data_IF_061554319147
#
_entry.id   IF_061554319147
#
_cell.length_a   1.000
_cell.length_b   1.000
_cell.length_c   1.000
_cell.angle_alpha   90.00
_cell.angle_beta   90.00
_cell.angle_gamma   90.00
#
_symmetry.space_group_name_H-M   'P 1'
#
loop_
_entity.id
_entity.type
_entity.pdbx_description
1 polymer ?
#
# COMPACT_ATOMS: atom_id res chain seq x y z
N UNK A 1 -25.84 -18.60 3.76
CA UNK A 1 -24.72 -17.69 4.73
C UNK A 1 -24.81 -16.22 4.10
N UNK A 2 -24.91 -14.79 4.96
CA UNK A 2 -24.48 -13.96 4.83
C UNK A 2 -23.23 -13.85 4.47
N UNK A 3 -22.36 -13.37 3.99
CA UNK A 3 -20.55 -12.78 4.17
C UNK A 3 -20.28 -11.21 3.37
N UNK A 4 -19.88 -10.76 4.68
CA UNK A 4 -19.39 -9.02 3.80
C UNK A 4 -18.57 -9.38 2.76
N UNK A 5 -18.62 -8.59 1.72
CA UNK A 5 -17.91 -8.16 0.65
C UNK A 5 -17.43 -6.64 0.28
N UNK A 6 -16.34 -6.22 0.48
CA UNK A 6 -15.94 -5.42 0.30
C UNK A 6 -15.79 -5.01 -1.72
N UNK A 7 -16.25 -4.12 -2.28
CA UNK A 7 -16.51 -3.72 -3.59
C UNK A 7 -15.85 -2.16 -3.83
N UNK A 8 -15.10 -2.48 -4.64
CA UNK A 8 -14.51 -0.93 -5.19
C UNK A 8 -15.13 -0.97 -6.65
N UNK A 9 -14.80 0.23 -7.19
CA UNK A 9 -15.59 0.67 -8.76
C UNK A 9 -14.60 1.83 -9.14
N UNK A 10 -13.65 1.45 -9.96
CA UNK A 10 -13.26 2.86 -10.33
C UNK A 10 -13.70 3.34 -11.73
N UNK A 11 -13.47 4.67 -12.41
CA UNK A 11 -14.21 5.49 -13.15
C UNK A 11 -13.12 6.48 -13.74
N UNK A 12 -13.10 6.20 -14.94
CA UNK A 12 -11.86 7.26 -15.58
C UNK A 12 -12.47 7.96 -16.62
N UNK A 13 -12.36 9.32 -16.63
CA UNK A 13 -12.42 9.83 -17.82
C UNK A 13 -11.29 9.99 -18.91
N UNK A 14 -11.49 9.87 -20.46
CA UNK A 14 -10.67 9.23 -21.20
C UNK A 14 -9.69 9.97 -21.71
N UNK A 15 -8.63 9.66 -21.22
CA UNK A 15 -7.29 9.91 -21.85
C UNK A 15 -6.32 10.29 -20.77
N UNK A 16 -6.86 10.64 -19.41
CA UNK A 16 -6.38 10.05 -18.08
C UNK A 16 -5.36 9.39 -17.69
N UNK A 17 -4.08 8.87 -17.41
CA UNK A 17 -3.65 7.83 -16.40
C UNK A 17 -3.81 8.43 -14.94
N UNK A 18 -4.01 6.98 -14.67
CA UNK A 18 -4.05 7.27 -13.12
C UNK A 18 -2.81 7.85 -12.59
N UNK A 19 -1.77 8.06 -13.23
CA UNK A 19 -0.42 8.72 -12.65
C UNK A 19 -0.38 10.21 -12.81
N UNK A 20 -1.21 10.85 -14.06
CA UNK A 20 -1.56 12.20 -14.12
C UNK A 20 -1.31 12.60 -12.72
N UNK A 21 -0.86 14.20 -12.68
CA UNK A 21 -0.92 15.04 -11.69
C UNK A 21 -2.26 15.41 -11.14
N UNK A 22 -3.51 15.27 -10.47
CA UNK A 22 -4.21 15.69 -10.15
C UNK A 22 -4.75 17.19 -10.16
N UNK A 23 -6.38 17.35 -10.95
CA UNK A 23 -6.86 18.23 -10.83
C UNK A 23 -8.19 18.58 -10.18
N UNK A 24 -7.88 19.56 -9.22
CA UNK A 24 -9.09 19.02 -8.19
C UNK A 24 -9.90 20.96 -8.71
N UNK A 25 -11.60 20.51 -9.37
CA UNK A 25 -12.31 21.70 -9.09
C UNK A 25 -13.58 21.33 -7.81
N UNK A 26 -13.72 22.54 -7.23
CA UNK A 26 -14.70 22.62 -6.35
C UNK A 26 -15.88 21.67 -6.60
N UNK A 27 -16.61 22.15 -7.42
CA UNK A 27 -17.71 21.28 -7.68
C UNK A 27 -17.86 20.10 -7.91
N UNK A 28 -16.85 18.85 -8.55
CA UNK A 28 -16.46 17.85 -8.25
C UNK A 28 -15.81 17.43 -6.71
N UNK A 29 -15.59 17.65 -5.87
CA UNK A 29 -15.37 17.81 -4.81
C UNK A 29 -16.71 17.64 -4.14
N UNK A 30 -17.56 18.47 -4.48
CA UNK A 30 -18.79 18.41 -3.93
C UNK A 30 -19.69 17.61 -4.08
N UNK A 31 -19.51 17.38 -5.24
CA UNK A 31 -19.86 16.08 -5.84
C UNK A 31 -20.49 14.33 -5.21
N UNK A 32 -18.29 14.50 -5.39
CA UNK A 32 -18.10 13.15 -4.05
C UNK A 32 -18.22 13.04 -3.00
N UNK A 33 -18.59 14.28 -1.84
CA UNK A 33 -18.95 14.26 -0.82
C UNK A 33 -20.44 13.87 -1.07
N UNK A 34 -21.09 14.41 -1.56
CA UNK A 34 -22.37 14.17 -1.60
C UNK A 34 -22.73 12.71 -2.25
N UNK A 35 -22.10 11.79 -3.03
CA UNK A 35 -21.98 10.85 -3.56
C UNK A 35 -21.76 9.87 -2.28
N UNK A 36 -21.04 10.29 -1.27
CA UNK A 36 -20.66 9.71 -0.16
C UNK A 36 -21.17 9.27 1.01
N UNK A 37 -21.52 10.65 1.18
CA UNK A 37 -23.15 10.92 2.07
C UNK A 37 -24.61 9.80 1.48
N UNK A 38 -25.14 9.54 0.61
CA UNK A 38 -25.99 8.97 -0.18
C UNK A 38 -25.42 7.19 -0.32
N UNK A 39 -24.33 6.97 0.02
CA UNK A 39 -23.78 5.35 -0.12
C UNK A 39 -23.13 5.13 1.17
N UNK A 40 -23.81 6.00 2.56
CA UNK A 40 -23.16 5.90 3.72
C UNK A 40 -23.75 4.61 4.51
N UNK A 41 -24.70 3.66 4.36
CA UNK A 41 -25.41 2.85 4.67
C UNK A 41 -24.87 1.51 4.12
N UNK A 42 -23.56 1.86 3.28
CA UNK A 42 -22.94 0.65 2.67
C UNK A 42 -21.77 0.88 2.80
N UNK A 43 -21.44 2.14 4.05
CA UNK A 43 -19.87 1.93 4.83
C UNK A 43 -18.54 2.36 3.52
N UNK A 44 -19.32 3.64 2.28
CA UNK A 44 -18.98 4.03 1.30
C UNK A 44 -17.68 4.85 1.79
N UNK A 45 -16.42 4.83 0.99
CA UNK A 45 -15.78 5.73 0.50
C UNK A 45 -15.72 5.99 -0.62
N UNK A 46 -15.33 7.67 -0.86
CA UNK A 46 -15.54 7.79 -2.19
C UNK A 46 -14.34 8.64 -2.35
N UNK A 47 -13.37 8.72 -3.62
CA UNK A 47 -12.37 9.94 -3.88
C UNK A 47 -12.22 10.05 -5.01
N UNK A 48 -11.93 11.20 -5.37
CA UNK A 48 -11.83 11.51 -6.96
C UNK A 48 -11.04 12.40 -7.53
N UNK A 49 -11.11 13.15 -8.73
CA UNK A 49 -11.09 13.96 -9.06
C UNK A 49 -11.50 14.62 -10.56
N UNK A 50 -11.61 16.05 -11.08
CA UNK A 50 -11.85 15.91 -12.57
C UNK A 50 -11.33 14.95 -13.67
N UNK A 51 -10.60 13.87 -12.96
CA UNK A 51 -9.89 12.84 -14.23
C UNK A 51 -10.36 11.22 -14.00
N UNK A 52 -11.68 10.85 -12.91
CA UNK A 52 -12.01 10.09 -12.37
C UNK A 52 -12.32 9.84 -11.31
N UNK A 53 -12.87 8.78 -10.78
CA UNK A 53 -13.16 8.39 -9.39
C UNK A 53 -13.14 7.54 -9.25
N UNK A 54 -13.10 6.55 -7.89
CA UNK A 54 -13.32 5.84 -7.36
C UNK A 54 -13.89 5.63 -6.01
N UNK A 55 -14.71 4.58 -5.86
CA UNK A 55 -16.09 4.41 -4.82
C UNK A 55 -15.51 3.28 -4.71
N UNK A 56 -15.68 2.51 -3.15
CA UNK A 56 -15.14 1.58 -2.17
C UNK A 56 -16.65 1.32 -1.23
N UNK A 57 -17.24 0.58 -1.42
CA UNK A 57 -18.35 -0.38 -0.60
C UNK A 57 -18.25 -1.25 0.16
N UNK A 58 -18.69 -1.46 1.58
CA UNK A 58 -19.04 -2.88 1.62
C UNK A 58 -20.59 -3.46 2.14
N UNK A 59 -20.94 -4.46 1.79
CA UNK A 59 -21.76 -4.88 1.66
C UNK A 59 -22.44 -6.18 1.67
N UNK A 60 -23.23 -6.85 2.34
CA UNK A 60 -23.61 -8.58 3.11
C UNK A 60 -24.18 -9.11 1.55
N UNK A 61 -23.58 -10.06 1.38
CA UNK A 61 -24.21 -11.15 -0.39
C UNK A 61 -24.25 -12.42 0.22
N UNK A 62 -24.78 -13.30 -0.13
CA UNK A 62 -24.58 -14.89 -0.55
C UNK A 62 -23.40 -15.39 -1.47
N UNK A 63 -23.08 -14.26 -2.49
CA UNK A 63 -22.03 -14.37 -3.11
C UNK A 63 -21.32 -13.49 -3.79
N UNK A 64 -19.69 -13.51 -4.36
CA UNK A 64 -18.93 -12.70 -4.27
C UNK A 64 -19.61 -11.76 -6.17
N UNK A 65 -19.81 -12.80 -6.96
CA UNK A 65 -21.13 -12.49 -8.26
C UNK A 65 -21.83 -11.31 -7.33
N UNK A 66 -22.95 -11.60 -7.03
CA UNK A 66 -23.96 -10.81 -6.46
C UNK A 66 -23.85 -9.83 -5.52
N UNK A 67 -22.67 -9.77 -4.61
CA UNK A 67 -21.83 -8.82 -4.12
C UNK A 67 -21.38 -7.76 -5.24
N UNK A 68 -20.74 -7.98 -6.12
CA UNK A 68 -20.14 -6.87 -7.24
C UNK A 68 -21.37 -6.52 -7.95
N UNK A 69 -22.13 -7.27 -8.34
CA UNK A 69 -23.14 -6.75 -9.32
C UNK A 69 -23.95 -5.47 -8.74
N UNK A 70 -24.61 -5.91 -6.97
CA UNK A 70 -25.07 -4.89 -6.33
C UNK A 70 -24.41 -3.84 -6.05
N UNK A 71 -23.08 -3.72 -5.82
CA UNK A 71 -22.00 -2.70 -5.57
C UNK A 71 -22.39 -1.90 -6.67
N UNK A 72 -21.52 -2.32 -8.01
CA UNK A 72 -21.87 -1.94 -8.88
C UNK A 72 -22.86 -1.13 -9.55
N UNK A 73 -24.04 -1.73 -9.58
CA UNK A 73 -25.32 -1.03 -9.54
C UNK A 73 -25.92 0.44 -8.46
N UNK A 74 -25.41 0.27 -7.59
CA UNK A 74 -25.58 1.26 -6.19
C UNK A 74 -24.46 2.46 -6.30
N UNK A 75 -23.85 2.42 -7.05
CA UNK A 75 -22.30 3.04 -7.12
C UNK A 75 -22.98 3.66 -8.26
N UNK A 76 -23.31 3.31 -9.57
CA UNK A 76 -23.23 4.29 -10.85
C UNK A 76 -24.57 4.76 -10.43
N UNK A 77 -25.14 4.59 -9.92
CA UNK A 77 -26.91 4.27 -9.52
C UNK A 77 -26.60 6.21 -8.61
N UNK A 78 -25.97 6.06 -7.66
CA UNK A 78 -25.16 7.24 -6.86
C UNK A 78 -24.62 8.37 -7.78
N UNK A 79 -23.66 7.38 -8.62
CA UNK A 79 -22.73 8.71 -9.64
C UNK A 79 -23.57 9.34 -10.18
N UNK A 80 -24.36 8.53 -11.03
CA UNK A 80 -25.69 9.31 -12.13
C UNK A 80 -26.60 10.70 -11.10
N UNK A 81 -26.62 10.10 -10.34
CA UNK A 81 -28.25 10.98 -9.51
C UNK A 81 -26.56 12.66 -9.31
N UNK A 82 -25.74 12.34 -8.88
CA UNK A 82 -24.93 13.32 -8.62
C UNK A 82 -23.80 13.94 -9.97
N UNK A 83 -24.39 13.61 -11.26
CA UNK A 83 -23.81 13.62 -12.38
C UNK A 83 -22.13 13.48 -12.12
N UNK A 84 -21.83 12.33 -11.96
CA UNK A 84 -20.85 11.80 -11.78
C UNK A 84 -20.30 11.24 -13.43
N UNK A 85 -19.49 11.10 -13.82
CA UNK A 85 -19.12 10.15 -15.17
C UNK A 85 -19.81 8.32 -14.45
N UNK A 86 -20.50 7.85 -15.45
CA UNK A 86 -20.41 6.67 -15.24
C UNK A 86 -19.78 5.81 -16.21
N UNK A 87 -18.74 6.44 -17.22
CA UNK A 87 -18.07 5.22 -17.58
C UNK A 87 -16.73 6.43 -18.47
N UNK A 88 -15.96 5.29 -18.86
CA UNK A 88 -15.74 4.29 -18.99
C UNK A 88 -15.51 3.66 -16.90
N UNK A 89 -15.83 2.44 -17.15
CA UNK A 89 -15.76 1.80 -15.76
C UNK A 89 -14.70 0.99 -16.03
N UNK A 90 -13.36 1.42 -15.44
CA UNK A 90 -11.67 1.16 -16.09
C UNK A 90 -11.57 -0.19 -14.95
N UNK A 91 -11.90 -0.47 -13.73
CA UNK A 91 -11.98 -1.41 -12.85
C UNK A 91 -13.08 -1.42 -12.06
N UNK A 92 -13.01 -2.88 -11.70
CA UNK A 92 -14.42 -3.20 -10.73
C UNK A 92 -13.65 -4.09 -9.47
N UNK A 93 -13.27 -4.06 -8.06
CA UNK A 93 -12.51 -5.17 -8.20
C UNK A 93 -13.89 -5.43 -6.33
N UNK A 94 -13.64 -6.89 -6.64
CA UNK A 94 -14.74 -7.69 -5.64
C UNK A 94 -13.86 -8.45 -4.45
N UNK A 95 -14.13 -8.18 -2.91
CA UNK A 95 -13.05 -8.84 -2.04
C UNK A 95 -14.17 -9.10 -0.85
N UNK A 96 -13.83 -10.23 -0.13
CA UNK A 96 -14.45 -10.52 1.21
C UNK A 96 -14.00 -9.54 2.05
N UNK A 97 -14.46 -9.30 2.84
CA UNK A 97 -14.60 -8.02 4.07
C UNK A 97 -13.26 -8.39 4.64
N UNK A 98 -13.56 -10.22 4.89
CA UNK A 98 -12.22 -10.72 5.84
C UNK A 98 -11.24 -10.65 5.53
N UNK A 99 -10.78 -10.85 4.83
CA UNK A 99 -9.53 -11.37 3.45
C UNK A 99 -9.07 -9.72 3.40
N UNK A 100 -9.75 -8.53 2.88
CA UNK A 100 -9.49 -7.76 2.65
C UNK A 100 -9.15 -6.53 4.08
N UNK A 101 -9.69 -7.10 5.11
CA UNK A 101 -9.19 -6.89 6.31
C UNK A 101 -7.83 -7.42 6.96
N UNK A 102 -7.43 -8.42 6.62
CA UNK A 102 -6.32 -9.11 6.64
C UNK A 102 -5.20 -8.75 5.79
N UNK A 103 -5.58 -8.31 4.56
CA UNK A 103 -4.28 -7.64 3.74
C UNK A 103 -4.25 -6.23 4.32
N UNK A 104 -5.43 -5.04 4.87
CA UNK A 104 -4.78 -4.20 5.86
C UNK A 104 -3.84 -4.27 7.03
N UNK A 105 -4.15 -5.42 7.64
CA UNK A 105 -3.11 -5.85 8.73
C UNK A 105 -2.10 -6.07 7.69
N UNK A 106 -1.51 -5.91 6.72
CA UNK A 106 -0.31 -6.64 6.38
C UNK A 106 0.74 -5.36 6.63
N UNK A 107 1.74 -5.34 6.56
CA UNK A 107 2.50 -3.79 6.37
C UNK A 107 2.99 -3.69 5.12
N UNK A 108 2.52 -2.82 4.25
CA UNK A 108 2.59 -2.07 2.85
C UNK A 108 4.34 -1.70 2.89
N UNK A 109 4.68 -1.25 3.89
CA UNK A 109 6.46 -0.78 3.55
C UNK A 109 7.29 -2.44 3.59
N UNK A 110 8.30 -2.52 3.43
CA UNK A 110 9.63 -3.62 3.99
C UNK A 110 9.61 -2.92 5.00
N UNK A 111 9.86 -4.44 5.65
CA UNK A 111 10.59 -4.12 6.93
C UNK A 111 12.57 -3.89 6.57
N UNK A 112 12.77 -2.72 6.48
CA UNK A 112 14.12 -1.56 6.50
C UNK A 112 14.47 -1.38 7.57
N UNK A 113 16.06 -1.80 8.29
CA UNK A 113 16.77 -1.44 9.05
C UNK A 113 17.76 -0.53 8.48
N UNK A 114 17.79 0.38 9.39
CA UNK A 114 19.11 1.49 9.28
C UNK A 114 20.51 0.68 9.78
N UNK A 115 21.18 1.83 9.52
CA UNK A 115 23.01 1.27 10.39
C UNK A 115 22.75 1.13 11.23
N UNK A 116 21.82 1.75 12.15
CA UNK A 116 22.09 1.60 13.90
C UNK A 116 21.42 -0.05 13.86
N UNK A 117 20.12 -0.24 13.28
CA UNK A 117 19.66 -1.98 13.58
C UNK A 117 20.35 -3.04 13.02
N UNK A 118 20.98 -2.58 11.99
CA UNK A 118 21.77 -3.70 11.19
C UNK A 118 23.01 -3.80 11.81
N UNK A 119 23.63 -2.88 12.43
CA UNK A 119 24.59 -2.98 13.68
C UNK A 119 24.04 -4.21 15.29
N UNK A 120 23.00 -3.77 15.29
CA UNK A 120 22.34 -4.63 16.68
C UNK A 120 22.24 -5.92 15.92
N UNK A 121 21.43 -6.32 15.14
CA UNK A 121 21.28 -7.74 14.05
C UNK A 121 22.26 -8.53 13.96
N UNK A 122 23.48 -7.93 13.72
CA UNK A 122 24.49 -8.82 13.34
C UNK A 122 25.92 -8.58 14.76
N UNK A 123 25.13 -7.75 16.10
CA UNK A 123 26.15 -7.84 17.09
C UNK A 123 27.38 -7.27 16.52
N UNK A 124 27.53 -6.15 16.53
CA UNK A 124 28.70 -5.38 15.60
C UNK A 124 28.95 -3.60 15.85
N UNK A 125 29.58 -3.15 15.58
CA UNK A 125 29.22 -1.32 15.46
C UNK A 125 28.82 -0.83 14.47
N UNK A 126 28.42 0.23 14.52
CA UNK A 126 27.75 0.88 13.20
C UNK A 126 28.64 1.08 12.17
N UNK A 127 30.00 1.30 12.44
CA UNK A 127 31.29 1.91 11.77
C UNK A 127 31.43 0.29 10.74
N UNK A 128 31.27 -0.62 11.57
CA UNK A 128 31.45 -2.23 10.68
C UNK A 128 30.22 -2.74 10.04
N UNK A 129 28.95 -1.80 10.53
CA UNK A 129 28.55 -2.51 9.35
C UNK A 129 28.84 -1.38 7.74
N UNK A 130 28.87 -0.27 8.44
CA UNK A 130 29.25 0.13 6.65
C UNK A 130 30.52 -0.20 5.76
N UNK A 131 31.22 -0.44 6.71
CA UNK A 131 32.83 -0.97 6.08
C UNK A 131 32.23 -2.61 5.51
N UNK A 132 31.41 -3.19 5.84
CA UNK A 132 30.86 -4.45 5.69
C UNK A 132 30.34 -4.16 4.06
N UNK A 133 29.00 -3.08 4.11
CA UNK A 133 28.74 -2.44 3.05
C UNK A 133 29.73 -2.07 2.42
N UNK A 134 30.78 -1.67 2.24
CA UNK A 134 31.92 -1.21 1.40
C UNK A 134 32.48 -2.66 0.62
N UNK A 135 33.40 -2.95 1.81
CA UNK A 135 34.06 -4.04 1.14
C UNK A 135 33.21 -5.79 1.07
N UNK A 136 32.29 -6.11 1.71
CA UNK A 136 32.05 -7.51 1.93
C UNK A 136 30.81 -7.69 0.49
N UNK A 137 31.35 -8.37 -0.47
CA UNK A 137 30.22 -8.94 -1.60
C UNK A 137 29.10 -9.45 -1.38
N UNK A 138 29.36 -10.43 -0.37
CA UNK A 138 27.66 -10.76 0.06
C UNK A 138 27.11 -9.84 0.93
N UNK A 139 27.29 -8.75 1.93
CA UNK A 139 26.68 -8.31 2.24
C UNK A 139 25.08 -7.00 1.32
N UNK A 140 24.33 -7.23 1.96
CA UNK A 140 23.28 -6.96 1.31
C UNK A 140 23.31 -5.20 0.63
N UNK A 141 23.21 -5.16 -0.45
CA UNK A 141 22.38 -4.08 -1.27
C UNK A 141 21.86 -2.90 -0.80
N UNK A 142 21.66 -1.72 -0.13
CA UNK A 142 20.70 -1.32 0.45
C UNK A 142 19.60 -0.91 -0.56
N UNK A 143 19.00 -1.14 -0.30
CA UNK A 143 17.50 -0.84 -0.94
C UNK A 143 17.02 0.40 -0.60
N UNK A 144 17.13 1.53 -0.13
CA UNK A 144 17.64 2.87 -0.17
C UNK A 144 18.67 3.51 0.17
N UNK A 145 19.57 4.49 -0.63
CA UNK A 145 20.53 5.95 -0.19
C UNK A 145 19.52 7.02 -0.11
N UNK A 146 19.90 7.40 1.63
CA UNK A 146 19.35 9.10 1.75
C UNK A 146 20.43 9.57 2.24
N UNK A 147 20.45 10.59 2.30
CA UNK A 147 21.32 11.79 2.57
C UNK A 147 21.97 11.85 3.83
N UNK A 148 20.93 10.92 4.71
CA UNK A 148 21.56 10.27 6.49
C UNK A 148 21.99 9.33 7.01
N UNK A 149 22.01 8.36 5.40
CA UNK A 149 22.74 7.06 5.91
C UNK A 149 21.67 5.73 4.63
N UNK A 150 22.18 4.75 4.36
CA UNK A 150 21.44 4.17 3.92
C UNK A 150 20.65 3.02 4.68
N UNK A 151 19.22 2.41 4.05
CA UNK A 151 18.83 1.70 4.48
C UNK A 151 18.57 0.11 4.02
N UNK A 152 18.22 -1.02 4.38
CA UNK A 152 18.86 -2.12 3.96
C UNK A 152 17.17 -2.77 4.05
N UNK A 153 17.02 -4.17 3.61
CA UNK A 153 15.65 -4.99 4.38
C UNK A 153 16.48 -5.78 5.51
N UNK A 154 15.36 -5.57 5.96
CA UNK A 154 15.71 -6.53 7.45
C UNK A 154 16.20 -8.08 7.06
N UNK A 155 15.58 -8.93 6.68
CA UNK A 155 15.96 -9.78 6.11
C UNK A 155 17.37 -10.21 5.17
N UNK A 156 17.54 -9.46 4.39
CA UNK A 156 18.86 -9.18 3.67
C UNK A 156 20.24 -9.21 4.92
N UNK A 157 19.87 -8.53 5.87
CA UNK A 157 20.89 -8.60 7.29
C UNK A 157 20.74 -9.20 7.99
N UNK A 158 19.78 -10.03 8.08
CA UNK A 158 20.14 -11.48 9.28
C UNK A 158 20.39 -12.73 7.95
N UNK A 159 19.64 -12.87 6.80
CA UNK A 159 20.60 -13.50 5.78
C UNK A 159 22.08 -13.84 6.08
N UNK A 160 22.63 -12.34 5.65
CA UNK A 160 23.94 -12.47 5.74
C UNK A 160 24.48 -12.55 7.54
N UNK A 161 23.94 -12.27 8.55
CA UNK A 161 24.67 -12.68 9.57
C UNK A 161 24.72 -14.07 9.66
N UNK A 162 23.45 -14.80 9.80
CA UNK A 162 23.87 -16.21 9.66
C UNK A 162 24.73 -17.01 8.56
N UNK A 163 24.73 -16.41 7.97
CA UNK A 163 26.08 -16.96 6.84
C UNK A 163 27.29 -16.84 6.95
N UNK A 164 27.83 -15.43 7.40
CA UNK A 164 28.99 -14.60 7.54
C UNK A 164 29.66 -15.47 8.77
N UNK A 165 30.58 -15.96 8.42
CA UNK A 165 31.92 -16.58 9.71
C UNK A 165 32.92 -15.48 9.67
N UNK A 166 32.36 -14.54 11.14
CA UNK A 166 33.13 -13.81 11.49
C UNK A 166 34.57 -14.17 11.94
N UNK A 167 35.54 -13.73 11.35
CA UNK A 167 36.92 -13.68 11.54
C UNK A 167 37.46 -12.94 12.86
N UNK A 168 37.93 -13.68 14.05
CA UNK A 168 38.04 -13.25 15.26
C UNK A 168 38.87 -12.26 14.87
N UNK A 169 38.84 -10.95 15.92
CA UNK A 169 39.71 -10.06 15.63
C UNK A 169 40.69 -10.16 16.31
N UNK A 170 41.89 -9.45 16.54
CA UNK A 170 43.15 -9.20 17.29
C UNK A 170 42.98 -9.60 18.50
N UNK A 171 43.63 -10.30 19.36
CA UNK A 171 43.22 -9.90 20.71
C UNK A 171 43.74 -8.54 21.51
N UNK A 172 42.96 -8.11 22.27
CA UNK A 172 43.21 -6.77 23.20
C UNK A 172 44.81 -6.72 23.28
N UNK A 173 45.26 -5.66 23.31
CA UNK A 173 46.84 -5.52 24.00
C UNK A 173 46.06 -4.96 25.65
N UNK A 174 46.37 -6.21 26.49
CA UNK A 174 46.52 -5.82 27.98
C UNK A 174 47.72 -4.60 27.86
N UNK A 175 47.42 -3.49 29.03
CA UNK A 175 47.90 -2.57 29.19
C UNK A 175 47.83 -2.33 30.83
#
# INVERSE_FOLDING_TARGET
MMTGYCVTVDVLLDGHSPLDPAIIGDTTVDRLGAMTAALARLHAAVSGDERGWSATVTLEASTLHGARDRAVSEILAAADRFRLPTAPVVRVEAVRQDVRDAELQRPTLPDLVSGPEAAEILGVSRQRVHQLAHEHRDFPEPAYQLGVGSLWFRAGVVAFGERWKRRAGRPAKTA
#
